data_IF_433183387037
#
_entry.id   IF_433183387037
#
_cell.length_a   1.000
_cell.length_b   1.000
_cell.length_c   1.000
_cell.angle_alpha   90.00
_cell.angle_beta   90.00
_cell.angle_gamma   90.00
#
_symmetry.space_group_name_H-M   'P 1'
#
loop_
_entity.id
_entity.type
_entity.pdbx_description
1 polymer ?
#
# COMPACT_ATOMS: atom_id res chain seq x y z
N UNK A 1 1.33 -16.78 64.66
CA UNK A 1 2.72 -16.66 64.87
C UNK A 1 3.73 -15.88 64.00
N UNK A 2 3.85 -14.50 64.10
CA UNK A 2 4.27 -13.50 63.36
C UNK A 2 5.74 -13.71 63.46
N UNK A 3 6.76 -14.26 62.61
CA UNK A 3 8.37 -13.81 62.32
C UNK A 3 8.29 -12.33 61.80
N UNK A 4 8.85 -11.99 62.91
CA UNK A 4 9.16 -10.88 63.23
C UNK A 4 10.86 -10.64 62.11
N UNK A 5 10.50 -9.53 61.14
CA UNK A 5 12.30 -9.59 60.55
C UNK A 5 13.56 -9.42 61.10
N UNK A 6 14.28 -10.22 61.15
CA UNK A 6 15.53 -10.46 61.52
C UNK A 6 16.46 -9.18 61.66
N UNK A 7 16.99 -8.56 62.15
CA UNK A 7 17.35 -7.47 63.11
C UNK A 7 18.76 -7.00 61.98
N UNK A 8 19.00 -8.47 60.88
CA UNK A 8 19.94 -8.41 60.11
C UNK A 8 19.92 -7.83 58.93
N UNK A 9 18.83 -8.63 58.65
CA UNK A 9 18.31 -7.80 57.31
C UNK A 9 17.82 -6.47 56.99
N UNK A 10 17.00 -5.60 58.10
CA UNK A 10 17.26 -4.35 58.47
C UNK A 10 18.76 -3.72 58.27
N UNK A 11 19.17 -4.46 58.41
CA UNK A 11 21.07 -3.30 58.46
C UNK A 11 21.56 -3.78 57.46
N UNK A 12 21.48 -5.44 56.52
CA UNK A 12 21.97 -4.99 55.29
C UNK A 12 21.42 -4.14 53.83
N UNK A 13 20.22 -4.03 54.28
CA UNK A 13 19.28 -3.32 53.58
C UNK A 13 19.49 -1.69 53.06
N UNK A 14 20.18 -1.37 54.05
CA UNK A 14 21.34 0.55 53.89
C UNK A 14 22.84 0.41 52.86
N UNK A 15 23.08 -0.85 53.32
CA UNK A 15 24.46 -0.83 52.27
C UNK A 15 24.74 -0.82 50.72
N UNK A 16 23.39 -1.29 50.77
CA UNK A 16 23.60 -1.14 48.90
C UNK A 16 23.06 -0.05 48.10
N UNK A 17 23.60 0.41 47.27
CA UNK A 17 23.78 1.34 46.39
C UNK A 17 21.88 1.49 45.76
N UNK A 18 21.37 2.53 46.27
CA UNK A 18 19.82 2.49 46.44
C UNK A 18 19.37 2.78 44.79
N UNK A 19 20.16 3.02 43.99
CA UNK A 19 19.59 3.72 42.45
C UNK A 19 19.83 2.60 41.49
N UNK A 20 20.64 1.65 41.09
CA UNK A 20 20.66 0.79 40.43
C UNK A 20 19.94 -0.50 40.96
N UNK A 21 19.82 -1.01 42.14
CA UNK A 21 18.23 -1.81 42.41
C UNK A 21 17.01 -1.03 41.75
N UNK A 22 16.62 -0.10 42.07
CA UNK A 22 15.52 0.34 41.32
C UNK A 22 15.04 0.16 39.95
N UNK A 23 16.39 0.68 39.38
CA UNK A 23 16.48 0.78 37.29
C UNK A 23 16.52 -0.99 37.28
N UNK A 24 17.36 -1.80 37.95
CA UNK A 24 17.45 -2.94 37.59
C UNK A 24 16.12 -3.71 38.14
N UNK A 25 15.65 -3.70 38.86
CA UNK A 25 14.20 -4.13 39.33
C UNK A 25 13.35 -3.71 38.35
N UNK A 26 13.09 -2.50 37.08
CA UNK A 26 12.46 -2.04 36.50
C UNK A 26 12.60 -2.92 34.84
N UNK A 27 14.07 -3.04 34.97
CA UNK A 27 14.37 -3.85 34.03
C UNK A 27 14.24 -5.73 33.69
N UNK A 28 14.05 -5.97 35.54
CA UNK A 28 13.89 -7.36 35.21
C UNK A 28 12.18 -7.53 35.36
N UNK A 29 11.17 -6.72 35.59
CA UNK A 29 9.97 -6.32 35.25
C UNK A 29 9.75 -6.59 34.50
N UNK A 30 10.34 -5.30 33.15
CA UNK A 30 10.38 -5.58 31.87
C UNK A 30 10.17 -6.75 31.37
N UNK A 31 11.11 -7.73 31.61
CA UNK A 31 11.37 -8.65 31.23
C UNK A 31 10.55 -9.87 31.34
N UNK A 32 9.86 -9.82 32.55
CA UNK A 32 8.78 -10.69 33.06
C UNK A 32 7.35 -10.41 32.16
N UNK A 33 6.82 -8.88 32.48
CA UNK A 33 5.67 -8.71 31.94
C UNK A 33 5.22 -8.33 30.82
N UNK A 34 7.02 -8.65 29.84
CA UNK A 34 7.25 -9.10 28.38
C UNK A 34 6.46 -10.49 28.36
N UNK A 35 6.84 -10.85 29.36
CA UNK A 35 6.24 -12.70 28.56
C UNK A 35 5.18 -12.69 29.58
N UNK A 36 3.57 -13.25 28.74
CA UNK A 36 2.33 -13.69 28.74
C UNK A 36 2.15 -14.05 30.28
N UNK A 37 2.96 -14.86 29.98
CA UNK A 37 2.89 -15.88 31.64
C UNK A 37 3.08 -15.23 32.77
N UNK A 38 4.18 -14.76 32.32
CA UNK A 38 4.64 -13.41 33.24
C UNK A 38 4.21 -12.76 33.64
N UNK A 39 3.68 -12.00 33.13
CA UNK A 39 2.33 -11.00 33.20
C UNK A 39 1.22 -11.46 33.76
N UNK A 40 0.78 -12.60 33.14
CA UNK A 40 -0.35 -13.26 33.94
C UNK A 40 -0.30 -13.31 35.47
N UNK A 41 1.02 -14.00 35.81
CA UNK A 41 1.94 -14.66 37.07
C UNK A 41 1.52 -13.23 38.19
N UNK A 42 1.83 -11.97 37.70
CA UNK A 42 2.12 -10.85 38.33
C UNK A 42 0.79 -10.06 38.64
N UNK A 43 0.20 -9.98 37.43
CA UNK A 43 -1.35 -9.41 37.80
C UNK A 43 -2.13 -10.61 38.58
N UNK A 44 -2.18 -12.05 38.39
CA UNK A 44 -2.60 -12.82 39.12
C UNK A 44 -2.65 -12.47 40.90
N UNK A 45 -1.28 -11.83 40.92
CA UNK A 45 -1.01 -12.12 42.38
C UNK A 45 -1.23 -11.01 42.97
N UNK A 46 -1.88 -11.41 44.40
CA UNK A 46 -3.09 -10.21 44.85
C UNK A 46 -1.91 -8.73 45.55
N UNK A 47 -0.39 -9.05 46.24
CA UNK A 47 0.18 -7.92 46.13
C UNK A 47 1.66 -7.75 45.65
N UNK A 48 1.59 -8.48 44.20
CA UNK A 48 3.01 -8.13 43.66
C UNK A 48 2.90 -6.63 43.07
N UNK A 49 2.12 -6.33 42.65
CA UNK A 49 1.90 -4.97 42.11
C UNK A 49 2.25 -3.68 43.25
N UNK A 50 1.91 -4.34 44.30
CA UNK A 50 1.91 -3.40 45.71
C UNK A 50 3.64 -3.34 45.95
N UNK A 51 3.86 -4.19 45.98
CA UNK A 51 5.35 -4.52 46.39
C UNK A 51 6.09 -4.13 45.29
N UNK A 52 5.75 -4.15 44.30
CA UNK A 52 6.73 -3.32 43.49
C UNK A 52 6.64 -1.55 43.17
N UNK A 53 5.56 -1.41 43.89
CA UNK A 53 5.13 0.30 43.41
C UNK A 53 6.14 0.46 45.47
N UNK A 54 5.94 0.10 46.16
CA UNK A 54 6.28 0.37 47.50
C UNK A 54 8.30 -0.17 47.21
N UNK A 55 8.57 -0.85 46.47
CA UNK A 55 9.90 -1.00 46.45
C UNK A 55 10.72 0.39 44.90
N UNK A 56 9.52 0.77 44.43
CA UNK A 56 9.92 2.06 43.86
C UNK A 56 9.95 3.37 44.65
N UNK A 57 9.37 3.53 45.31
CA UNK A 57 9.44 4.80 46.23
C UNK A 57 10.19 4.79 47.84
N UNK A 58 11.53 4.57 46.88
CA UNK A 58 12.88 4.33 47.95
C UNK A 58 13.00 5.79 49.34
N UNK A 59 12.13 6.63 49.19
CA UNK A 59 12.20 7.75 50.11
C UNK A 59 12.09 7.82 51.28
N UNK A 60 10.93 6.41 52.20
CA UNK A 60 10.43 6.52 53.28
C UNK A 60 11.24 4.71 53.98
N UNK A 61 11.95 5.17 54.51
CA UNK A 61 12.28 3.69 55.50
C UNK A 61 11.53 4.02 56.51
N UNK A 62 10.59 5.05 56.91
CA UNK A 62 9.72 5.67 57.98
C UNK A 62 7.99 5.28 57.59
N UNK A 63 7.79 5.01 56.64
CA UNK A 63 6.13 4.28 56.51
C UNK A 63 6.30 2.74 57.45
N UNK A 64 6.37 3.07 58.97
CA UNK A 64 6.09 1.71 58.94
C UNK A 64 5.57 0.35 58.53
N UNK A 65 6.06 -0.55 58.22
CA UNK A 65 5.39 -1.68 57.94
C UNK A 65 4.41 -1.76 58.37
N UNK A 66 3.27 -1.74 57.72
CA UNK A 66 1.19 -1.36 58.17
C UNK A 66 1.53 -3.11 57.96
N UNK A 67 0.91 -4.07 59.05
CA UNK A 67 1.39 -5.21 58.97
C UNK A 67 0.29 -5.47 58.15
N UNK A 68 0.18 -5.87 57.13
CA UNK A 68 -0.62 -6.20 56.13
C UNK A 68 -2.20 -5.60 56.81
N UNK A 69 -2.86 -4.45 56.68
CA UNK A 69 -3.44 -3.86 57.05
C UNK A 69 -4.06 -4.52 55.53
N UNK A 70 -4.73 -5.53 55.54
CA UNK A 70 -5.76 -6.20 54.43
C UNK A 70 -6.24 -4.66 53.66
N UNK A 71 -5.20 -4.40 52.86
CA UNK A 71 -4.96 -3.27 51.74
C UNK A 71 -6.39 -3.46 51.14
N UNK A 72 -6.96 -2.45 51.60
CA UNK A 72 -8.64 -1.67 51.03
C UNK A 72 -8.67 -1.27 50.22
N UNK A 73 -8.01 -1.33 49.47
CA UNK A 73 -7.77 -0.81 47.75
C UNK A 73 -8.61 -1.15 47.01
N UNK A 74 -9.55 -0.11 46.77
CA UNK A 74 -11.10 -0.51 45.85
C UNK A 74 -11.00 -0.77 44.93
N UNK A 75 -9.50 -0.51 44.24
CA UNK A 75 -9.39 -0.50 42.67
C UNK A 75 -7.38 -0.74 43.44
N UNK A 76 -6.77 -1.82 42.22
CA UNK A 76 -5.71 -2.09 42.11
C UNK A 76 -5.06 -0.63 41.53
N UNK A 77 -3.71 -1.08 41.73
CA UNK A 77 -2.70 0.70 40.99
C UNK A 77 -2.90 1.87 42.31
N UNK A 78 -4.25 1.91 43.32
CA UNK A 78 -4.78 2.89 43.72
C UNK A 78 -3.94 3.81 44.62
N UNK A 79 -3.27 3.23 45.75
CA UNK A 79 -1.86 3.32 46.22
C UNK A 79 -0.43 3.79 45.39
N UNK A 80 -0.36 3.27 44.09
CA UNK A 80 1.11 3.80 42.92
C UNK A 80 0.40 4.48 43.03
N UNK A 81 -0.88 5.01 42.39
CA UNK A 81 -1.19 6.31 41.79
C UNK A 81 -1.67 7.18 42.72
N UNK A 82 -1.82 7.17 43.75
CA UNK A 82 -1.41 8.40 45.56
C UNK A 82 0.00 8.56 45.48
N UNK A 83 0.69 7.63 45.56
CA UNK A 83 2.43 8.58 45.31
C UNK A 83 2.73 8.99 44.55
N UNK A 84 2.23 8.86 43.61
CA UNK A 84 2.92 8.98 41.95
C UNK A 84 2.48 10.26 41.74
N UNK A 85 1.37 10.28 41.98
CA UNK A 85 0.46 11.89 41.94
C UNK A 85 1.05 13.04 42.85
N UNK A 86 1.16 12.57 43.93
CA UNK A 86 1.90 13.35 45.15
C UNK A 86 2.89 13.71 44.97
N UNK A 87 3.64 13.16 43.86
CA UNK A 87 5.11 13.27 44.85
C UNK A 87 5.92 14.65 43.37
N UNK A 88 6.24 15.36 43.92
CA UNK A 88 7.02 16.82 43.58
C UNK A 88 8.31 16.65 43.72
N UNK A 89 8.90 15.71 44.38
CA UNK A 89 10.72 15.69 45.12
C UNK A 89 10.97 15.16 44.38
N UNK A 90 10.69 13.96 43.47
CA UNK A 90 12.17 12.92 42.93
C UNK A 90 11.05 12.48 41.53
N UNK A 91 12.33 13.17 40.75
CA UNK A 91 12.01 12.92 39.32
C UNK A 91 12.38 11.26 39.08
N UNK A 92 13.37 11.00 39.73
CA UNK A 92 13.92 9.25 39.58
C UNK A 92 12.72 8.33 39.75
N UNK A 93 12.02 9.03 40.84
CA UNK A 93 10.78 8.18 41.16
C UNK A 93 9.77 8.32 40.16
N UNK A 94 9.28 9.21 39.84
CA UNK A 94 8.59 9.60 38.70
C UNK A 94 8.75 9.06 37.26
N UNK A 95 9.89 8.69 37.00
CA UNK A 95 10.36 8.47 35.96
C UNK A 95 10.06 6.99 35.79
N UNK A 96 10.27 6.48 36.99
CA UNK A 96 10.32 4.95 37.30
C UNK A 96 8.88 3.95 37.67
N UNK A 97 7.85 5.34 37.87
CA UNK A 97 6.37 5.01 37.88
C UNK A 97 6.07 5.18 36.80
N UNK A 98 6.01 6.01 35.66
CA UNK A 98 5.99 6.13 34.63
C UNK A 98 6.36 5.32 33.56
N UNK A 99 7.29 4.94 33.64
CA UNK A 99 7.93 3.56 32.94
C UNK A 99 7.54 2.18 33.23
N UNK A 100 6.87 1.93 34.86
CA UNK A 100 6.59 0.98 34.87
C UNK A 100 4.52 0.98 34.34
N UNK A 101 4.16 2.04 34.77
CA UNK A 101 2.98 2.18 34.05
C UNK A 101 2.99 2.06 32.71
N UNK A 102 3.79 2.55 31.69
CA UNK A 102 4.18 2.28 30.26
C UNK A 102 4.17 0.29 29.77
N UNK A 103 5.35 0.25 31.06
CA UNK A 103 5.17 -1.50 30.97
C UNK A 103 4.06 -2.40 30.75
N UNK A 104 3.13 -2.39 32.21
CA UNK A 104 2.02 -2.42 32.44
C UNK A 104 0.52 -2.51 31.12
N UNK A 105 0.37 -1.16 30.81
CA UNK A 105 -0.38 -1.24 30.22
C UNK A 105 0.09 -1.34 28.59
N UNK A 106 1.12 -1.35 28.26
CA UNK A 106 1.38 -1.37 26.80
C UNK A 106 2.28 -2.60 26.45
N UNK A 107 2.89 -3.34 27.52
CA UNK A 107 3.38 -4.97 27.08
C UNK A 107 1.92 -6.17 26.84
N UNK A 108 0.99 -5.61 26.93
CA UNK A 108 0.08 -6.95 26.67
C UNK A 108 -0.57 -6.43 25.47
N UNK A 109 -0.60 -7.91 25.00
CA UNK A 109 -0.63 -8.59 23.08
C UNK A 109 -2.55 -8.29 22.80
N UNK A 110 -3.54 -8.31 23.42
CA UNK A 110 -4.79 -8.17 23.97
C UNK A 110 -5.06 -6.80 23.78
N UNK A 111 -5.24 -5.89 22.77
CA UNK A 111 -5.95 -4.28 22.49
C UNK A 111 -7.18 -4.48 23.52
N UNK A 112 -7.96 -5.33 23.75
CA UNK A 112 -9.14 -5.24 24.21
C UNK A 112 -8.65 -4.49 26.09
N UNK A 113 -8.11 -5.92 26.31
CA UNK A 113 -7.15 -5.42 27.65
C UNK A 113 -6.25 -4.63 27.68
N UNK A 114 -5.62 -4.46 26.98
CA UNK A 114 -4.83 -3.06 27.61
C UNK A 114 -5.50 -1.87 26.99
N UNK A 115 -7.01 -1.74 26.12
CA UNK A 115 -7.85 -0.57 26.60
C UNK A 115 -8.49 -0.71 28.19
N UNK A 116 -8.57 -1.91 28.30
CA UNK A 116 -8.96 -1.40 29.28
C UNK A 116 -8.38 -1.67 31.13
N UNK A 117 -7.03 -2.14 31.13
CA UNK A 117 -6.05 -1.30 31.57
C UNK A 117 -5.61 0.18 31.49
N UNK A 118 -5.64 0.60 30.71
CA UNK A 118 -5.51 2.48 29.80
C UNK A 118 -6.49 2.95 30.89
N UNK A 119 -7.98 2.41 30.75
CA UNK A 119 -9.12 2.55 31.51
C UNK A 119 -8.80 2.64 33.14
N UNK A 120 -8.15 1.34 33.26
CA UNK A 120 -8.00 1.89 35.10
C UNK A 120 -7.21 2.99 35.68
N UNK A 121 -6.51 3.38 34.94
CA UNK A 121 -5.33 3.98 35.25
C UNK A 121 -6.23 6.02 34.92
N UNK A 122 -6.81 6.13 34.27
CA UNK A 122 -7.41 7.04 33.49
C UNK A 122 -8.56 7.11 34.71
N UNK A 123 -8.92 6.28 35.60
CA UNK A 123 -9.79 6.34 36.56
C UNK A 123 -8.97 6.52 37.61
N UNK A 124 -7.99 5.99 37.62
CA UNK A 124 -6.89 6.50 38.98
C UNK A 124 -6.67 7.81 39.06
N UNK A 125 -6.36 8.65 37.95
CA UNK A 125 -6.09 9.78 37.61
C UNK A 125 -4.77 10.28 37.15
N UNK A 126 -4.76 9.50 36.52
CA UNK A 126 -3.52 9.30 35.11
C UNK A 126 -3.12 10.35 34.27
N UNK A 127 -4.32 10.69 34.08
CA UNK A 127 -4.83 11.51 32.76
C UNK A 127 -4.55 13.02 33.17
N UNK A 128 -5.05 13.35 34.81
CA UNK A 128 -4.54 15.03 35.08
C UNK A 128 -3.30 15.16 35.16
N UNK A 129 -2.87 14.00 35.91
CA UNK A 129 -1.30 13.90 36.10
C UNK A 129 -0.43 14.31 34.84
N UNK A 130 -0.60 13.74 33.80
CA UNK A 130 -0.32 13.87 32.84
C UNK A 130 -1.15 15.29 31.84
N UNK A 131 -1.89 15.59 31.84
CA UNK A 131 -1.90 16.94 31.91
C UNK A 131 -0.92 18.01 32.36
N UNK A 132 -1.21 17.81 34.11
CA UNK A 132 -0.51 19.09 35.14
C UNK A 132 1.37 19.12 34.65
N UNK A 133 1.66 17.74 34.00
CA UNK A 133 3.02 17.46 33.61
C UNK A 133 3.87 17.63 32.46
N UNK A 134 2.88 18.52 31.35
CA UNK A 134 2.53 18.24 29.87
C UNK A 134 3.95 18.82 29.72
N UNK A 135 4.44 20.45 30.33
CA UNK A 135 5.91 21.07 30.44
C UNK A 135 6.52 20.90 31.34
N UNK A 136 6.57 19.29 31.63
CA UNK A 136 7.74 19.12 33.00
C UNK A 136 8.94 19.97 32.56
N UNK A 137 10.03 20.36 32.98
CA UNK A 137 11.27 20.52 33.08
C UNK A 137 12.43 19.35 32.74
N UNK A 138 11.76 18.24 33.00
CA UNK A 138 12.53 17.09 33.38
C UNK A 138 12.84 16.74 32.00
N UNK A 139 13.91 16.30 31.25
CA UNK A 139 13.53 15.79 29.77
C UNK A 139 13.76 13.88 30.55
N UNK A 140 13.97 13.19 31.35
CA UNK A 140 13.96 11.87 31.51
C UNK A 140 12.50 11.97 31.80
N UNK A 141 11.73 12.43 32.39
CA UNK A 141 10.13 12.34 32.78
C UNK A 141 9.44 12.62 31.02
N UNK A 142 9.65 13.68 30.54
CA UNK A 142 9.08 14.06 29.33
C UNK A 142 9.12 12.47 28.30
N UNK A 143 10.62 12.04 28.75
CA UNK A 143 10.67 10.75 27.43
C UNK A 143 9.47 9.68 27.86
N UNK A 144 9.22 9.49 28.90
CA UNK A 144 8.68 9.01 29.40
C UNK A 144 7.05 8.97 29.26
N UNK A 145 6.59 10.32 29.26
CA UNK A 145 5.22 10.77 29.30
C UNK A 145 4.88 10.64 27.68
N UNK A 146 5.85 10.87 26.76
CA UNK A 146 5.73 11.00 25.37
C UNK A 146 5.64 9.41 24.71
N UNK A 147 6.20 8.36 25.51
CA UNK A 147 6.38 6.79 25.45
C UNK A 147 4.98 6.35 25.74
N UNK A 148 4.11 6.65 26.79
CA UNK A 148 3.03 6.86 26.83
C UNK A 148 1.89 7.18 25.95
N UNK A 149 1.74 8.37 26.07
CA UNK A 149 0.84 9.06 24.87
C UNK A 149 0.88 8.61 23.27
N UNK A 150 2.08 8.33 23.12
CA UNK A 150 2.18 7.92 21.31
C UNK A 150 1.39 6.41 21.37
N UNK A 151 1.50 5.50 22.66
CA UNK A 151 0.95 4.63 22.75
C UNK A 151 -0.60 4.29 23.12
N UNK A 152 -0.85 5.44 23.69
CA UNK A 152 -2.83 5.79 24.02
C UNK A 152 -3.89 5.06 23.18
N UNK A 153 -4.45 4.21 23.44
CA UNK A 153 -5.40 3.78 22.44
C UNK A 153 -6.57 4.97 22.67
N UNK A 154 -7.01 5.53 21.61
CA UNK A 154 -8.25 6.29 21.24
C UNK A 154 -9.38 5.66 20.76
N UNK A 155 -10.04 5.48 21.02
CA UNK A 155 -11.13 4.07 20.36
C UNK A 155 -12.18 5.20 19.73
N UNK A 156 -12.16 6.56 20.40
CA UNK A 156 -12.78 7.55 19.66
C UNK A 156 -12.70 7.49 18.49
N UNK A 157 -10.91 8.06 18.39
CA UNK A 157 -10.65 8.59 16.76
C UNK A 157 -10.82 7.67 15.94
N UNK A 158 -10.40 6.22 16.14
CA UNK A 158 -10.47 5.20 15.77
C UNK A 158 -11.33 4.72 14.78
N UNK A 159 -12.62 5.21 16.04
CA UNK A 159 -14.03 5.23 14.70
C UNK A 159 -14.26 6.33 14.33
N UNK A 160 -14.41 7.48 14.14
CA UNK A 160 -14.06 8.01 13.41
C UNK A 160 -13.44 8.18 12.11
N UNK A 161 -11.93 8.04 12.17
CA UNK A 161 -11.25 7.30 11.14
C UNK A 161 -12.16 6.61 10.35
N UNK A 162 -12.38 5.45 10.65
CA UNK A 162 -13.31 4.18 10.08
C UNK A 162 -14.79 4.59 9.48
N UNK A 163 -15.05 5.15 10.28
CA UNK A 163 -16.22 6.23 9.38
C UNK A 163 -15.76 7.12 7.86
N UNK A 164 -14.69 7.74 8.58
CA UNK A 164 -14.01 8.31 7.15
C UNK A 164 -13.81 7.80 5.89
N UNK A 165 -13.56 6.86 6.13
CA UNK A 165 -12.41 5.81 5.13
C UNK A 165 -13.51 5.32 4.82
N UNK A 166 -15.16 4.44 5.70
CA UNK A 166 -16.00 4.16 5.17
C UNK A 166 -16.99 5.11 3.65
N UNK A 167 -16.90 6.58 4.04
CA UNK A 167 -17.72 7.73 2.87
C UNK A 167 -16.20 7.70 2.09
N UNK A 168 -14.79 7.81 2.15
CA UNK A 168 -13.97 7.80 1.16
C UNK A 168 -14.42 6.28 0.05
N UNK A 169 -14.65 5.44 0.36
CA UNK A 169 -14.67 3.99 -0.44
C UNK A 169 -15.94 4.22 -1.11
N UNK A 170 -17.10 4.40 -0.64
CA UNK A 170 -18.52 5.01 -1.31
C UNK A 170 -17.93 5.47 -2.47
N UNK A 171 -16.86 7.24 -2.13
CA UNK A 171 -16.30 7.49 -3.67
C UNK A 171 -15.81 7.17 -4.01
N UNK A 172 -14.98 5.95 -3.62
CA UNK A 172 -14.08 4.86 -4.74
C UNK A 172 -15.15 4.58 -5.40
N UNK A 173 -16.12 3.10 -5.02
CA UNK A 173 -17.19 2.73 -5.90
C UNK A 173 -17.95 3.86 -6.47
N UNK A 174 -18.59 5.06 -6.56
CA UNK A 174 -18.85 5.76 -7.01
C UNK A 174 -18.11 6.38 -8.51
N UNK A 175 -16.79 6.44 -8.61
CA UNK A 175 -15.87 6.87 -9.40
C UNK A 175 -15.95 5.18 -10.41
N UNK A 176 -15.79 4.37 -9.63
CA UNK A 176 -15.46 3.23 -10.53
C UNK A 176 -16.68 2.60 -11.59
N UNK A 177 -17.89 2.82 -10.74
CA UNK A 177 -19.19 2.91 -11.61
C UNK A 177 -19.32 3.76 -12.94
N UNK A 178 -18.46 5.41 -12.46
CA UNK A 178 -18.85 6.57 -13.79
C UNK A 178 -17.53 5.80 -14.91
N UNK A 179 -16.23 4.98 -14.20
CA UNK A 179 -16.13 4.75 -15.36
C UNK A 179 -16.05 3.36 -16.59
N UNK A 180 -17.00 2.73 -15.52
CA UNK A 180 -17.09 1.58 -16.16
C UNK A 180 -18.78 2.11 -17.05
N UNK A 181 -19.33 3.19 -16.61
CA UNK A 181 -20.16 3.44 -17.79
C UNK A 181 -19.58 4.45 -19.08
N UNK A 182 -18.79 5.34 -18.80
CA UNK A 182 -18.13 5.78 -19.85
C UNK A 182 -17.56 4.85 -20.65
N UNK A 183 -16.99 4.03 -20.18
CA UNK A 183 -16.10 2.53 -21.01
C UNK A 183 -16.94 2.34 -21.80
N UNK A 184 -18.42 1.67 -21.21
CA UNK A 184 -19.51 1.22 -22.19
C UNK A 184 -19.76 2.11 -23.15
N UNK A 185 -20.01 3.28 -23.08
CA UNK A 185 -20.44 4.35 -24.00
C UNK A 185 -19.37 4.54 -25.26
N UNK A 186 -18.22 4.38 -24.57
CA UNK A 186 -16.94 4.53 -25.44
C UNK A 186 -16.55 2.92 -26.64
N UNK A 187 -17.22 2.43 -26.22
CA UNK A 187 -17.29 1.30 -26.86
C UNK A 187 -18.21 0.84 -28.00
N UNK A 188 -19.77 1.66 -27.48
CA UNK A 188 -20.75 1.76 -28.48
C UNK A 188 -20.45 2.81 -29.31
N UNK A 189 -20.09 3.95 -29.13
CA UNK A 189 -19.75 4.85 -30.36
C UNK A 189 -18.32 4.21 -31.01
N UNK A 190 -17.80 3.62 -30.16
CA UNK A 190 -17.09 2.94 -31.42
C UNK A 190 -17.53 1.96 -32.36
N UNK A 191 -18.02 1.40 -31.89
CA UNK A 191 -18.92 0.29 -32.93
C UNK A 191 -19.63 0.75 -33.88
N UNK A 192 -20.54 2.10 -33.56
CA UNK A 192 -21.17 2.76 -34.46
C UNK A 192 -20.09 3.44 -35.40
N UNK A 193 -19.33 3.86 -34.96
CA UNK A 193 -18.54 4.40 -36.13
C UNK A 193 -17.63 3.48 -36.76
N UNK A 194 -17.26 2.20 -36.39
CA UNK A 194 -17.09 1.43 -37.56
C UNK A 194 -18.31 1.37 -38.47
N UNK A 195 -19.57 0.83 -37.83
CA UNK A 195 -20.65 0.46 -38.54
C UNK A 195 -20.46 1.80 -40.10
N UNK A 196 -20.25 3.31 -39.25
CA UNK A 196 -20.72 4.50 -40.34
C UNK A 196 -19.45 4.21 -41.17
N UNK A 197 -18.38 3.88 -41.20
CA UNK A 197 -17.23 4.18 -41.67
C UNK A 197 -17.34 2.81 -42.70
N UNK A 198 -18.11 1.15 -42.28
CA UNK A 198 -18.14 0.52 -43.18
C UNK A 198 -19.05 0.78 -44.11
N UNK A 199 -20.22 1.67 -44.09
CA UNK A 199 -21.54 2.15 -44.78
C UNK A 199 -20.94 3.03 -46.14
N UNK A 200 -20.07 4.03 -45.77
CA UNK A 200 -19.38 4.69 -46.19
C UNK A 200 -18.29 4.27 -47.14
N UNK A 201 -17.60 3.47 -46.72
CA UNK A 201 -16.92 2.30 -48.26
C UNK A 201 -17.90 1.84 -48.78
N UNK A 202 -18.68 0.77 -48.59
CA UNK A 202 -19.94 0.63 -49.31
C UNK A 202 -20.35 0.95 -50.08
N UNK A 203 -20.75 2.54 -49.93
CA UNK A 203 -21.08 3.70 -51.13
C UNK A 203 -19.82 4.09 -51.53
N UNK A 204 -18.78 4.29 -51.51
CA UNK A 204 -17.92 4.59 -52.18
C UNK A 204 -17.58 3.37 -53.55
N UNK A 205 -17.29 2.07 -53.23
CA UNK A 205 -17.05 1.24 -53.78
C UNK A 205 -18.60 1.33 -54.83
N UNK A 206 -19.56 1.39 -54.44
CA UNK A 206 -20.85 1.16 -55.61
C UNK A 206 -20.34 2.68 -56.63
N UNK A 207 -20.22 3.56 -55.83
CA UNK A 207 -20.09 4.87 -56.78
C UNK A 207 -18.43 4.66 -57.69
N UNK A 208 -17.57 4.17 -57.73
CA UNK A 208 -16.42 3.71 -58.55
C UNK A 208 -16.85 2.49 -59.26
N UNK A 209 -17.25 1.80 -58.81
CA UNK A 209 -17.81 0.93 -59.98
C UNK A 209 -19.29 1.63 -61.20
N UNK A 210 -20.06 2.58 -60.55
CA UNK A 210 -20.84 3.19 -61.34
C UNK A 210 -20.21 4.68 -62.16
N UNK A 211 -18.90 4.87 -61.76
CA UNK A 211 -18.48 5.65 -62.84
C UNK A 211 -17.59 5.01 -63.43
N UNK A 212 -16.98 3.51 -63.25
CA UNK A 212 -16.45 2.76 -64.24
C UNK A 212 -17.00 2.48 -65.39
N UNK A 213 -18.57 1.89 -65.36
CA UNK A 213 -19.49 1.78 -66.48
C UNK A 213 -19.78 2.94 -67.17
N UNK A 214 -19.63 4.33 -66.59
CA UNK A 214 -19.74 5.30 -67.45
C UNK A 214 -18.48 5.64 -68.31
N UNK A 215 -17.30 5.68 -67.74
CA UNK A 215 -16.04 5.61 -68.77
C UNK A 215 -15.85 4.28 -69.67
N UNK A 216 -16.32 3.53 -69.60
CA UNK A 216 -16.89 2.44 -70.34
C UNK A 216 -18.09 2.42 -71.60
N UNK A 217 -18.66 3.04 -70.80
CA UNK A 217 -19.66 3.53 -72.10
C UNK A 217 -19.35 5.38 -72.89
N UNK A 218 -18.29 5.99 -72.51
CA UNK A 218 -18.13 7.16 -72.92
C UNK A 218 -17.01 7.02 -73.78
N UNK A 219 -16.07 5.72 -73.49
CA UNK A 219 -14.78 5.43 -74.20
C UNK A 219 -15.28 4.44 -75.56
N UNK A 220 -16.71 3.85 -75.18
CA UNK A 220 -17.65 2.74 -76.32
C UNK A 220 -18.01 3.84 -77.55
N UNK A 221 -18.69 4.70 -76.80
CA UNK A 221 -19.36 6.18 -77.55
C UNK A 221 -17.82 6.41 -78.53
N UNK A 222 -17.01 7.19 -77.72
CA UNK A 222 -16.03 7.39 -78.68
C UNK A 222 -15.31 6.73 -79.95
N UNK A 223 -15.24 5.90 -79.42
CA UNK A 223 -14.72 4.65 -80.43
C UNK A 223 -15.75 4.38 -81.77
N UNK A 224 -16.87 4.71 -81.79
CA UNK A 224 -18.16 4.27 -82.26
C UNK A 224 -18.16 5.35 -83.24
N UNK A 225 -17.53 6.98 -82.89
CA UNK A 225 -17.66 7.89 -83.48
C UNK A 225 -16.76 8.13 -84.52
N UNK A 226 -15.44 8.07 -84.10
CA UNK A 226 -14.27 7.56 -84.31
C UNK A 226 -14.17 6.64 -85.67
N UNK A 227 -15.18 5.37 -85.54
CA UNK A 227 -14.90 4.28 -86.54
C UNK A 227 -16.02 4.86 -87.65
N UNK A 228 -17.30 5.77 -86.86
CA UNK A 228 -18.25 5.84 -88.20
C UNK A 228 -17.27 7.50 -89.07
N UNK A 229 -16.29 8.22 -88.35
CA UNK A 229 -15.75 9.14 -89.04
C UNK A 229 -14.65 9.00 -90.08
N UNK A 230 -14.00 7.68 -89.45
CA UNK A 230 -12.98 6.88 -90.27
C UNK A 230 -13.80 6.29 -91.48
N UNK A 231 -15.30 5.46 -91.44
CA UNK A 231 -16.00 5.12 -92.51
C UNK A 231 -16.57 5.95 -93.46
N UNK A 232 -16.94 7.04 -93.06
CA UNK A 232 -17.14 8.76 -93.73
C UNK A 232 -15.83 8.89 -94.63
N UNK A 233 -14.66 8.91 -94.08
CA UNK A 233 -13.52 9.41 -94.89
C UNK A 233 -13.05 8.53 -96.56
N UNK A 234 -13.45 7.33 -95.78
CA UNK A 234 -12.46 6.06 -96.97
C UNK A 234 -13.83 5.19 -97.27
N UNK A 235 -14.90 5.69 -97.39
CA UNK A 235 -15.62 4.96 -97.92
C UNK A 235 -16.24 4.97 -99.56
N UNK A 236 -15.22 5.62 -100.71
CA UNK A 236 -15.37 5.37 -102.00
C UNK A 236 -14.06 5.19 -103.15
N UNK A 237 -14.19 4.31 -103.47
CA UNK A 237 -13.36 3.92 -104.67
C UNK A 237 -12.04 3.71 -104.75
N UNK A 238 -11.16 3.03 -105.60
CA UNK A 238 -9.74 2.75 -105.55
C UNK A 238 -8.99 3.21 -107.16
N UNK A 239 -7.83 3.84 -107.32
CA UNK A 239 -7.21 2.86 -108.43
C UNK A 239 -5.40 3.54 -107.86
N UNK A 240 -4.20 3.21 -108.88
CA UNK A 240 -3.44 2.51 -109.06
C UNK A 240 -2.25 1.67 -108.81
N UNK A 241 -1.38 1.06 -108.90
CA UNK A 241 0.59 0.81 -108.77
C UNK A 241 0.46 0.61 -110.70
N UNK A 242 2.18 0.73 -110.66
CA UNK A 242 3.08 0.03 -110.42
C UNK A 242 4.44 1.07 -110.57
N UNK A 243 5.72 0.88 -110.00
CA UNK A 243 6.62 0.04 -110.45
C UNK A 243 7.96 0.24 -109.60
N UNK A 244 8.46 -1.01 -109.49
CA UNK A 244 9.88 -1.44 -109.52
C UNK A 244 11.15 -0.50 -108.69
N UNK A 245 12.05 -1.01 -107.94
CA UNK A 245 12.81 -2.11 -107.73
C UNK A 245 13.95 -1.29 -106.63
N UNK A 246 15.08 -2.67 -105.79
CA UNK A 246 14.97 -3.54 -105.09
C UNK A 246 15.85 -3.16 -104.14
N UNK A 247 17.02 -4.10 -103.09
CA UNK A 247 16.71 -4.25 -101.69
C UNK A 247 17.77 -4.35 -101.44
N UNK A 248 18.25 -5.42 -100.12
CA UNK A 248 18.12 -5.31 -98.46
C UNK A 248 18.94 -5.30 -97.49
N UNK A 249 19.34 -5.12 -96.74
CA UNK A 249 19.28 -6.71 -95.94
C UNK A 249 18.73 -7.15 -94.22
N UNK A 250 18.56 -8.61 -94.31
CA UNK A 250 17.92 -9.02 -93.15
C UNK A 250 19.42 -9.71 -92.70
N UNK A 251 19.58 -10.89 -91.61
CA UNK A 251 18.98 -11.14 -90.85
C UNK A 251 19.42 -11.26 -88.90
N UNK A 252 18.38 -11.53 -88.17
CA UNK A 252 18.61 -12.55 -87.19
C UNK A 252 19.29 -12.77 -85.62
N UNK A 253 19.41 -13.11 -84.12
CA UNK A 253 17.98 -13.31 -83.63
C UNK A 253 18.39 -12.94 -82.44
N UNK A 254 17.25 -13.35 -81.40
CA UNK A 254 17.45 -13.82 -80.18
C UNK A 254 16.39 -13.20 -78.99
N UNK A 255 15.42 -14.37 -78.39
CA UNK A 255 15.16 -14.56 -77.44
C UNK A 255 14.33 -13.43 -75.38
N UNK A 256 12.84 -13.50 -75.59
CA UNK A 256 12.35 -13.80 -74.45
C UNK A 256 13.22 -13.30 -73.72
N UNK A 257 12.19 -12.49 -72.56
CA UNK A 257 12.04 -12.40 -70.79
C UNK A 257 11.00 -11.70 -70.98
N UNK A 258 10.11 -12.28 -70.46
CA UNK A 258 8.51 -11.41 -69.60
C UNK A 258 9.32 -10.40 -68.72
N UNK A 259 8.28 -9.23 -68.72
CA UNK A 259 8.06 -8.24 -67.87
C UNK A 259 6.77 -7.08 -68.10
N UNK A 260 6.41 -7.26 -67.10
CA UNK A 260 4.40 -6.58 -66.49
C UNK A 260 5.39 -4.66 -66.67
N UNK A 261 4.32 -3.58 -66.85
CA UNK A 261 4.40 -2.26 -66.46
C UNK A 261 4.55 -1.68 -65.47
N UNK A 262 5.77 -1.09 -65.10
CA UNK A 262 5.91 -0.81 -63.71
C UNK A 262 4.77 0.78 -63.76
N UNK A 263 4.27 1.12 -62.52
CA UNK A 263 3.44 2.06 -62.26
C UNK A 263 4.74 3.36 -62.40
N UNK A 264 4.07 4.96 -61.64
CA UNK A 264 4.63 6.28 -61.80
C UNK A 264 4.74 5.92 -59.70
N UNK A 265 5.99 7.29 -59.75
CA UNK A 265 6.24 6.98 -58.45
C UNK A 265 5.56 7.61 -57.60
N UNK A 266 5.25 7.32 -56.44
CA UNK A 266 4.48 7.66 -55.09
C UNK A 266 5.09 9.11 -54.65
N UNK A 267 4.00 9.88 -54.02
CA UNK A 267 4.87 11.22 -53.40
C UNK A 267 4.97 10.82 -52.07
N UNK A 268 5.94 11.22 -51.81
CA UNK A 268 6.67 10.84 -50.04
C UNK A 268 5.16 11.40 -49.21
N UNK A 269 5.25 10.28 -48.07
CA UNK A 269 4.45 9.88 -46.73
C UNK A 269 5.39 11.36 -45.79
N UNK A 270 4.38 12.14 -45.50
CA UNK A 270 5.89 12.80 -44.05
C UNK A 270 6.20 11.82 -43.44
N UNK A 271 7.30 12.40 -42.79
CA UNK A 271 8.03 11.47 -41.63
C UNK A 271 7.53 11.01 -40.45
N UNK A 272 7.07 9.58 -39.89
CA UNK A 272 6.59 9.45 -38.60
C UNK A 272 6.98 10.95 -37.37
N UNK A 273 5.99 11.24 -36.75
CA UNK A 273 6.86 12.15 -35.33
C UNK A 273 7.76 11.49 -34.71
N UNK A 274 8.35 12.17 -34.13
CA UNK A 274 9.65 11.89 -33.26
C UNK A 274 8.87 10.48 -32.32
N UNK A 275 9.72 9.97 -31.58
CA UNK A 275 9.17 8.76 -30.46
C UNK A 275 8.71 10.04 -28.98
N UNK A 276 7.70 9.36 -28.05
CA UNK A 276 7.53 10.40 -26.64
C UNK A 276 8.46 10.10 -26.03
N UNK A 277 9.35 11.01 -25.50
CA UNK A 277 9.92 10.93 -24.42
C UNK A 277 9.95 9.56 -23.65
N UNK A 278 11.22 9.03 -23.12
CA UNK A 278 11.33 8.22 -22.42
C UNK A 278 10.11 8.32 -20.82
N UNK A 279 9.25 7.43 -21.05
CA UNK A 279 8.07 7.74 -19.32
C UNK A 279 8.90 7.39 -18.29
N UNK A 280 8.74 8.13 -17.09
CA UNK A 280 9.58 8.54 -15.83
C UNK A 280 9.61 7.12 -15.00
N UNK A 281 10.70 6.18 -14.16
CA UNK A 281 10.87 5.14 -14.24
C UNK A 281 9.72 4.96 -13.06
N UNK A 282 9.26 3.73 -13.09
CA UNK A 282 8.36 3.04 -12.27
C UNK A 282 8.57 3.93 -10.73
N UNK A 283 7.48 4.27 -10.21
CA UNK A 283 7.69 4.89 -8.85
C UNK A 283 8.19 3.08 -7.74
N UNK A 284 9.15 3.27 -6.90
CA UNK A 284 9.81 2.50 -6.27
C UNK A 284 8.63 1.59 -5.68
N UNK A 285 8.77 0.31 -5.31
CA UNK A 285 7.82 -0.45 -4.91
C UNK A 285 7.50 0.09 -3.39
N UNK A 286 6.06 0.44 -3.28
CA UNK A 286 5.69 0.76 -1.75
C UNK A 286 6.42 -0.62 -0.74
N UNK A 287 7.18 -0.38 0.15
CA UNK A 287 7.49 -1.47 1.16
C UNK A 287 6.48 -2.58 1.34
N UNK A 288 6.44 -3.90 0.01
CA UNK A 288 5.61 -4.81 0.88
C UNK A 288 6.35 -5.65 1.73
N UNK A 289 5.86 -5.94 2.83
CA UNK A 289 5.88 -7.40 3.87
C UNK A 289 7.34 -7.68 3.41
N UNK A 290 8.10 -7.35 4.74
CA UNK A 290 8.87 -8.31 5.27
C UNK A 290 8.74 -9.39 5.06
N UNK A 291 10.28 -10.24 4.42
CA UNK A 291 10.41 -11.98 4.36
C UNK A 291 10.51 -12.34 5.74
N UNK A 292 9.49 -13.93 6.12
CA UNK A 292 9.76 -14.31 7.38
C UNK A 292 11.52 -14.03 7.54
N UNK A 293 11.73 -13.75 8.35
CA UNK A 293 12.94 -14.39 9.06
C UNK A 293 13.62 -15.50 8.50
N UNK A 294 14.88 -15.61 8.61
CA UNK A 294 15.72 -17.09 8.37
C UNK A 294 15.68 -17.79 9.94
N UNK A 295 15.43 -19.06 10.39
CA UNK A 295 15.32 -19.47 11.55
C UNK A 295 16.50 -19.41 12.26
N UNK A 296 17.13 -18.96 13.13
CA UNK A 296 18.20 -19.04 14.45
C UNK A 296 18.90 -20.36 14.37
N UNK A 297 20.29 -20.64 14.04
CA UNK A 297 21.17 -22.05 14.29
C UNK A 297 20.61 -22.49 15.77
N UNK A 298 20.06 -23.09 16.17
CA UNK A 298 20.47 -23.28 17.33
C UNK A 298 18.78 -23.71 18.19
N UNK A 299 18.37 -24.73 18.08
CA UNK A 299 17.29 -25.77 18.55
C UNK A 299 17.25 -27.39 17.57
N UNK A 300 17.65 -28.05 19.00
CA UNK A 300 17.76 -29.46 18.39
C UNK A 300 16.25 -30.16 17.96
N UNK A 301 16.62 -31.36 17.23
CA UNK A 301 15.70 -32.13 16.66
C UNK A 301 14.67 -32.93 17.33
N UNK A 302 13.21 -32.42 17.57
CA UNK A 302 11.91 -33.00 17.95
C UNK A 302 12.25 -33.95 16.84
N UNK A 303 11.97 -35.01 16.97
CA UNK A 303 11.16 -36.68 16.35
C UNK A 303 9.84 -36.36 15.41
N UNK A 304 9.88 -36.47 14.41
CA UNK A 304 8.30 -36.08 13.82
C UNK A 304 7.94 -37.21 13.67
N UNK A 305 7.37 -38.40 14.63
CA UNK A 305 6.59 -39.78 13.58
C UNK A 305 5.95 -39.78 12.56
N UNK A 306 6.60 -39.84 11.20
CA UNK A 306 5.81 -40.33 10.40
C UNK A 306 4.65 -41.12 10.49
N UNK A 307 3.14 -41.08 10.61
CA UNK A 307 1.51 -42.03 10.52
C UNK A 307 1.58 -41.91 9.10
N UNK A 308 1.35 -42.51 8.49
CA UNK A 308 1.01 -42.62 6.98
C UNK A 308 -0.19 -43.67 7.25
N UNK A 309 -1.23 -42.84 6.43
CA UNK A 309 -2.92 -43.48 5.76
C UNK A 309 -2.84 -42.81 4.19
N UNK A 310 -2.59 -43.80 3.33
CA UNK A 310 -3.58 -44.64 2.93
C UNK A 310 -5.09 -43.11 2.23
#
# INVERSE_FOLDING_TARGET
YGTLPSRRALKNSRLVSQKDDVHLCIMCLRAIMNYQYGFNLVMSHPHAVNEIALSLNNKNPLTPFLPAQVCKEKHRFERLMEYFRNEDSSIDFMVACMQFINIVVHSVEDMNFRVHLQYEFTKLGLEEFLQKSRHTESEKLQVQIQAYLDNVFDVGGLLEDAETKNVALEKVEELEEHLSHLTEKLLDLENENMMRVADLEKQLLQREKELEVVKVCWGGLMIKEKDEAFRRHYGSEPPPLPSAEPPPPQPEPLEETLRLPVLPPVEAAPPPPPPPPPLPPPAPPLPGKCPPAPPLPGASPSIALTVGLS
#
